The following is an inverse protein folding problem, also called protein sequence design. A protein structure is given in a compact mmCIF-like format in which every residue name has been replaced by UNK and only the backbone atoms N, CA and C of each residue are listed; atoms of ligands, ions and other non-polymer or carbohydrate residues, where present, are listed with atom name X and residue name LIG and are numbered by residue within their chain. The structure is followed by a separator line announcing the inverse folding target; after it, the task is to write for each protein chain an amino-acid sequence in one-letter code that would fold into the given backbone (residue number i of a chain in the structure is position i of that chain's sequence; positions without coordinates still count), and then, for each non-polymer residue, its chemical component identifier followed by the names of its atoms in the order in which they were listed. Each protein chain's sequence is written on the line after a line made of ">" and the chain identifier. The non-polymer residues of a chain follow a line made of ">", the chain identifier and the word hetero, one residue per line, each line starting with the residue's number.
data_IF_359190886808
#
_entry.id   IF_359190886808
#
_cell.length_a   1.000
_cell.length_b   1.000
_cell.length_c   1.000
_cell.angle_alpha   90.00
_cell.angle_beta   90.00
_cell.angle_gamma   90.00
#
_symmetry.space_group_name_H-M   'P 1'
#
loop_
_entity.id
_entity.type
_entity.pdbx_description
1 polymer ?
#
# COMPACT_ATOMS: atom_id res chain seq x y z
N UNK A 1 24.05 -8.03 13.42
CA UNK A 1 23.08 -7.71 12.77
C UNK A 1 23.40 -6.82 11.70
N UNK A 2 23.00 -7.07 10.17
CA UNK A 2 23.85 -6.41 8.99
C UNK A 2 23.89 -4.64 9.31
N UNK A 3 22.76 -4.39 9.45
CA UNK A 3 22.48 -3.33 9.60
C UNK A 3 23.42 -2.61 10.83
N UNK A 4 23.36 -2.73 12.27
CA UNK A 4 24.16 -2.01 13.01
C UNK A 4 25.68 -2.41 12.75
N UNK A 5 26.34 -3.31 12.20
CA UNK A 5 27.69 -3.82 11.72
C UNK A 5 28.15 -2.42 10.94
N UNK A 6 27.13 -2.45 9.31
CA UNK A 6 27.33 -1.58 8.29
C UNK A 6 27.22 0.04 8.11
N UNK A 7 26.14 0.13 8.94
CA UNK A 7 25.42 1.53 9.40
C UNK A 7 25.70 2.30 10.39
N UNK A 8 25.03 1.61 11.36
CA UNK A 8 24.69 2.42 12.91
C UNK A 8 26.03 2.36 13.25
N UNK A 9 27.05 1.39 13.63
CA UNK A 9 28.59 1.53 14.25
C UNK A 9 29.38 2.16 13.14
N UNK A 10 29.64 2.53 12.02
CA UNK A 10 30.60 3.33 11.24
C UNK A 10 29.65 4.51 11.44
N UNK A 11 28.71 4.51 11.26
CA UNK A 11 28.43 6.27 11.55
C UNK A 11 28.64 6.91 12.53
N UNK A 12 28.23 5.88 13.90
CA UNK A 12 28.74 6.41 15.57
C UNK A 12 30.53 6.83 15.73
N UNK A 13 30.75 6.00 15.11
CA UNK A 13 32.40 5.57 15.05
C UNK A 13 32.94 7.03 13.82
N UNK A 14 32.27 7.39 13.22
CA UNK A 14 32.68 8.84 12.29
C UNK A 14 32.39 9.67 13.14
N UNK A 15 31.47 9.95 14.07
CA UNK A 15 31.20 11.29 14.62
C UNK A 15 31.66 11.15 15.89
N UNK A 16 31.84 10.33 16.87
CA UNK A 16 31.88 10.23 18.14
C UNK A 16 33.55 9.96 18.66
N UNK A 17 34.20 9.12 17.35
CA UNK A 17 35.36 8.75 17.47
C UNK A 17 36.45 9.27 16.81
N UNK A 18 36.11 9.77 15.48
CA UNK A 18 37.21 10.36 14.26
C UNK A 18 37.35 11.67 15.12
N UNK A 19 38.92 11.96 14.47
CA UNK A 19 39.41 13.60 14.43
C UNK A 19 38.57 14.10 13.58
N UNK A 20 38.13 13.68 12.33
CA UNK A 20 37.41 14.37 10.91
C UNK A 20 36.46 13.29 11.28
N UNK A 21 35.05 13.91 11.96
CA UNK A 21 33.74 13.03 11.41
C UNK A 21 33.52 13.42 9.70
N UNK A 22 32.84 12.47 9.66
CA UNK A 22 31.67 12.18 7.88
C UNK A 22 31.82 10.86 8.18
N UNK A 23 30.53 10.12 8.07
CA UNK A 23 30.18 9.02 7.38
C UNK A 23 30.44 9.37 6.03
N UNK A 24 30.94 8.30 5.09
CA UNK A 24 31.22 7.71 3.98
C UNK A 24 29.67 6.83 3.63
N UNK A 25 28.93 6.61 3.99
CA UNK A 25 27.43 6.22 4.13
C UNK A 25 26.33 6.66 2.72
N UNK A 26 25.68 6.02 2.48
CA UNK A 26 25.06 6.88 1.20
C UNK A 26 23.95 7.17 2.04
N UNK A 27 23.29 8.09 0.66
CA UNK A 27 22.37 8.73 1.11
C UNK A 27 20.97 7.80 1.85
N UNK A 28 20.77 7.02 1.63
CA UNK A 28 19.48 5.93 1.77
C UNK A 28 20.27 4.33 1.82
N UNK A 29 19.96 3.91 3.06
CA UNK A 29 20.56 2.61 2.81
C UNK A 29 18.93 1.87 3.57
N UNK A 30 18.57 0.81 2.48
CA UNK A 30 17.22 0.78 2.96
C UNK A 30 17.09 -0.78 2.61
N UNK A 31 16.14 -1.72 3.57
CA UNK A 31 15.79 -2.89 2.90
C UNK A 31 14.29 -3.23 2.04
N UNK A 32 14.96 -3.90 1.15
CA UNK A 32 13.76 -4.06 -0.12
C UNK A 32 13.23 -5.24 0.13
N UNK A 33 11.50 -5.27 0.30
CA UNK A 33 10.84 -6.04 0.76
C UNK A 33 10.45 -7.10 -0.64
N UNK A 34 10.64 -7.77 -0.27
CA UNK A 34 10.01 -9.08 -1.58
C UNK A 34 11.31 -9.55 -2.25
N UNK A 35 12.12 -8.47 -2.99
CA UNK A 35 14.17 -9.28 -3.03
C UNK A 35 14.41 -9.45 -2.43
N UNK A 36 14.04 -8.95 -0.94
CA UNK A 36 14.76 -9.55 0.61
C UNK A 36 16.43 -9.11 0.65
N UNK A 37 16.54 -8.08 -0.05
CA UNK A 37 17.54 -7.23 0.42
C UNK A 37 18.05 -5.95 0.52
N UNK A 38 19.69 -5.92 0.95
CA UNK A 38 19.56 -4.50 1.73
C UNK A 38 20.28 -3.58 0.30
N UNK A 39 19.65 -2.54 0.17
CA UNK A 39 19.96 -1.38 -1.24
C UNK A 39 20.53 -0.43 -0.74
N UNK A 40 21.66 0.20 -1.24
CA UNK A 40 22.23 1.88 -1.14
C UNK A 40 21.15 2.52 -2.23
N UNK A 41 21.39 3.69 -1.60
CA UNK A 41 21.12 4.76 -2.92
C UNK A 41 21.55 5.98 -2.48
N UNK A 42 22.11 6.62 -3.46
CA UNK A 42 22.79 8.09 -3.89
C UNK A 42 21.54 9.45 -3.31
N UNK A 43 19.85 9.24 -3.56
CA UNK A 43 19.10 9.86 -3.04
C UNK A 43 18.12 9.01 -3.13
N UNK A 44 17.25 9.74 -2.30
CA UNK A 44 15.69 9.12 -2.10
C UNK A 44 14.25 9.89 -2.39
N UNK A 45 13.71 9.78 -3.20
CA UNK A 45 13.27 8.55 -3.72
C UNK A 45 14.48 8.17 -4.83
N UNK A 46 15.13 6.89 -5.46
CA UNK A 46 15.95 6.95 -6.89
C UNK A 46 15.70 7.44 -7.87
N UNK A 47 16.90 8.48 -8.22
CA UNK A 47 16.99 9.23 -9.19
C UNK A 47 15.94 8.50 -10.82
N UNK A 48 16.44 7.07 -10.98
CA UNK A 48 15.61 6.51 -12.12
C UNK A 48 14.15 6.25 -11.49
N UNK A 49 13.91 6.55 -10.62
CA UNK A 49 12.08 5.76 -10.61
C UNK A 49 11.64 7.19 -11.66
N UNK A 50 10.49 6.24 -12.10
CA UNK A 50 9.26 6.93 -13.03
C UNK A 50 8.45 6.75 -12.11
N UNK A 51 7.51 8.21 -12.09
CA UNK A 51 6.35 8.32 -11.61
C UNK A 51 5.38 7.29 -12.85
N UNK A 52 4.40 6.76 -11.98
CA UNK A 52 3.37 5.90 -13.15
C UNK A 52 2.45 5.76 -12.07
N UNK A 53 0.87 5.99 -12.81
CA UNK A 53 -0.19 5.55 -12.15
C UNK A 53 -1.05 4.38 -12.45
N UNK A 54 -1.33 3.47 -12.09
CA UNK A 54 -2.20 2.35 -11.16
C UNK A 54 -3.55 2.65 -11.19
N UNK A 55 -4.56 2.42 -12.01
CA UNK A 55 -5.77 2.91 -12.53
C UNK A 55 -6.52 1.47 -11.84
N UNK A 56 -7.75 1.90 -11.25
CA UNK A 56 -8.74 1.28 -10.67
C UNK A 56 -9.72 0.86 -12.23
N UNK A 57 -10.01 -0.34 -12.39
CA UNK A 57 -10.63 -1.01 -13.58
C UNK A 57 -12.16 -1.78 -12.91
N UNK A 58 -12.80 -1.85 -13.69
CA UNK A 58 -14.29 -2.97 -13.68
C UNK A 58 -13.94 -3.75 -12.73
N UNK A 59 -15.07 -4.73 -12.55
CA UNK A 59 -14.85 -5.78 -12.06
C UNK A 59 -13.60 -5.95 -11.04
N UNK A 60 -13.08 -5.37 -10.34
CA UNK A 60 -11.71 -5.39 -9.16
C UNK A 60 -10.25 -5.72 -10.15
N UNK A 61 -10.55 -4.77 -11.30
CA UNK A 61 -9.18 -4.99 -11.96
C UNK A 61 -7.98 -3.96 -11.47
N UNK A 62 -6.76 -3.66 -11.85
CA UNK A 62 -5.66 -2.87 -11.93
C UNK A 62 -5.17 -2.21 -13.14
N UNK A 63 -4.74 -1.37 -13.89
CA UNK A 63 -3.80 -1.63 -14.69
C UNK A 63 -3.60 -0.29 -15.21
N UNK A 64 -2.02 -0.10 -15.85
CA UNK A 64 -1.26 1.47 -16.08
C UNK A 64 -1.94 1.79 -17.50
N UNK A 65 -2.60 1.53 -18.15
CA UNK A 65 -3.13 2.12 -18.68
C UNK A 65 -4.61 3.14 -18.29
N UNK A 66 -4.29 3.79 -18.94
CA UNK A 66 -5.84 5.27 -18.62
C UNK A 66 -7.17 4.34 -18.76
N UNK A 67 -8.25 4.83 -18.11
CA UNK A 67 -9.38 4.43 -18.64
C UNK A 67 -9.81 5.32 -19.51
N UNK A 68 -10.66 4.02 -20.75
CA UNK A 68 -11.01 4.94 -21.92
C UNK A 68 -12.52 5.83 -21.38
N UNK A 69 -13.05 6.26 -22.54
CA UNK A 69 -14.37 6.95 -22.23
C UNK A 69 -15.84 5.94 -22.18
N UNK A 70 -15.11 4.25 -22.30
CA UNK A 70 -16.14 3.34 -22.50
C UNK A 70 -16.96 3.69 -23.45
N UNK A 71 -16.38 4.38 -24.80
CA UNK A 71 -17.05 4.34 -26.18
C UNK A 71 -16.85 3.53 -27.18
N UNK A 72 -15.70 2.28 -26.70
CA UNK A 72 -15.01 1.31 -27.22
C UNK A 72 -15.31 -0.14 -26.63
N UNK A 73 -16.23 -0.19 -25.82
CA UNK A 73 -16.07 -1.32 -24.58
C UNK A 73 -17.59 -2.09 -24.69
N UNK A 74 -17.46 -3.03 -25.17
CA UNK A 74 -19.10 -3.81 -25.23
C UNK A 74 -20.15 -3.43 -23.97
N UNK A 75 -20.83 -2.33 -23.78
CA UNK A 75 -21.32 -2.28 -22.50
C UNK A 75 -22.64 -3.77 -21.84
N UNK A 76 -21.92 -4.28 -20.45
CA UNK A 76 -22.40 -5.51 -20.47
C UNK A 76 -23.53 -4.86 -19.30
N UNK A 77 -24.92 -5.56 -19.56
CA UNK A 77 -25.72 -4.74 -18.55
C UNK A 77 -25.21 -4.51 -17.21
N UNK A 78 -25.07 -5.92 -16.60
CA UNK A 78 -24.67 -6.43 -15.42
C UNK A 78 -23.14 -5.72 -15.01
N UNK A 79 -22.42 -4.75 -15.76
CA UNK A 79 -21.43 -4.17 -14.99
C UNK A 79 -21.58 -2.61 -15.03
N UNK A 80 -21.42 -2.41 -13.56
CA UNK A 80 -21.57 -0.44 -13.46
C UNK A 80 -19.62 0.06 -14.17
N UNK A 81 -20.14 0.77 -15.12
CA UNK A 81 -18.93 1.29 -15.51
C UNK A 81 -18.59 2.31 -14.97
N UNK A 82 -19.43 2.91 -13.89
CA UNK A 82 -18.92 4.20 -13.70
C UNK A 82 -18.53 4.38 -11.76
N UNK A 83 -18.59 3.56 -11.54
CA UNK A 83 -17.98 3.76 -9.83
C UNK A 83 -19.00 2.10 -9.26
N UNK A 84 -17.85 1.65 -8.37
CA UNK A 84 -17.80 0.47 -7.38
C UNK A 84 -18.39 0.85 -6.12
N UNK A 85 -18.88 0.27 -5.09
CA UNK A 85 -20.02 0.78 -3.90
C UNK A 85 -19.80 -0.51 -3.28
N UNK A 86 -19.76 0.04 -1.96
CA UNK A 86 -19.73 -0.80 -0.61
C UNK A 86 -20.81 0.26 0.58
N UNK A 87 -21.04 -0.72 1.38
CA UNK A 87 -21.89 -0.23 2.54
C UNK A 87 -20.75 -0.11 3.63
N UNK A 88 -20.44 0.86 4.12
CA UNK A 88 -20.15 0.71 5.07
C UNK A 88 -20.91 1.49 7.03
N UNK A 89 -20.97 0.24 7.75
CA UNK A 89 -21.58 0.36 8.92
C UNK A 89 -20.58 -0.18 10.16
N UNK A 90 -20.80 1.34 10.73
CA UNK A 90 -19.84 1.92 11.91
C UNK A 90 -20.12 0.68 13.07
N UNK A 91 -21.57 -0.12 13.20
CA UNK A 91 -21.79 -1.18 14.28
C UNK A 91 -20.85 -2.40 13.67
N UNK A 92 -20.63 -2.55 12.57
CA UNK A 92 -19.74 -3.61 11.92
C UNK A 92 -18.63 -3.25 11.20
N UNK A 93 -18.02 -2.74 12.07
CA UNK A 93 -16.30 -2.06 11.54
C UNK A 93 -15.18 -3.12 10.60
N UNK A 94 -14.47 -2.97 9.76
CA UNK A 94 -14.05 -4.04 9.09
C UNK A 94 -12.57 -3.70 10.30
N UNK A 95 -12.55 -5.33 10.80
CA UNK A 95 -11.03 -5.52 11.83
C UNK A 95 -9.81 -4.67 10.99
N UNK A 96 -8.84 -4.43 11.69
CA UNK A 96 -7.55 -4.38 11.46
C UNK A 96 -6.53 -5.18 11.23
N UNK A 97 -7.05 -6.48 12.21
CA UNK A 97 -6.51 -7.55 11.53
C UNK A 97 -7.40 -8.91 11.81
N UNK A 98 -7.12 -9.94 11.66
CA UNK A 98 -8.07 -11.36 11.61
C UNK A 98 -7.67 -11.75 12.98
N UNK A 99 -7.27 -11.39 13.92
CA UNK A 99 -6.85 -11.78 14.99
C UNK A 99 -7.33 -11.06 16.30
N UNK A 100 -8.46 -11.79 16.68
CA UNK A 100 -8.33 -10.48 18.15
C UNK A 100 -7.03 -10.43 19.14
N UNK A 101 -6.46 -9.24 18.89
CA UNK A 101 -5.31 -8.55 20.08
C UNK A 101 -5.32 -7.38 20.45
N UNK A 102 -4.61 -7.20 21.67
CA UNK A 102 -4.15 -6.64 22.74
C UNK A 102 -3.29 -5.02 22.05
N UNK A 103 -3.95 -4.40 21.18
CA UNK A 103 -3.19 -3.12 20.66
C UNK A 103 -2.84 -3.92 19.16
N UNK A 104 -1.92 -3.16 18.54
CA UNK A 104 -1.31 -3.80 16.99
C UNK A 104 0.02 -4.81 16.99
N UNK A 105 0.12 -5.97 16.40
CA UNK A 105 1.19 -6.27 16.91
C UNK A 105 1.85 -6.55 15.80
N UNK A 106 3.38 -6.78 16.00
CA UNK A 106 4.52 -6.46 15.37
C UNK A 106 4.59 -6.89 13.81
N UNK A 107 3.60 -7.60 13.95
CA UNK A 107 3.34 -8.23 12.16
C UNK A 107 2.26 -7.78 11.61
N UNK A 108 1.82 -6.50 12.06
CA UNK A 108 0.44 -6.31 11.53
C UNK A 108 0.82 -5.52 9.73
N UNK A 109 1.87 -4.78 9.78
CA UNK A 109 2.40 -4.30 8.68
C UNK A 109 2.56 -5.25 7.53
N UNK A 110 2.85 -6.37 7.55
CA UNK A 110 3.18 -7.95 6.99
C UNK A 110 1.70 -9.13 6.95
N UNK A 111 1.02 -8.38 7.85
CA UNK A 111 -0.39 -9.94 8.35
C UNK A 111 -1.01 -9.47 6.92
N UNK A 112 -1.52 -11.17 6.59
CA UNK A 112 -2.60 -11.18 6.03
C UNK A 112 -3.65 -11.01 5.48
N UNK A 113 -4.41 -9.95 4.53
CA UNK A 113 -5.61 -9.13 4.16
C UNK A 113 -6.30 -10.18 3.41
N UNK A 114 -6.51 -11.27 3.64
CA UNK A 114 -7.47 -12.17 3.28
C UNK A 114 -8.63 -11.93 3.23
N UNK A 115 -8.49 -11.49 5.02
CA UNK A 115 -9.52 -12.02 6.23
C UNK A 115 -10.47 -10.77 5.52
N UNK A 116 -10.20 -9.11 4.99
CA UNK A 116 -10.36 -7.93 4.59
C UNK A 116 -11.07 -8.13 3.35
N UNK A 117 -10.14 -8.50 2.00
CA UNK A 117 -10.60 -8.96 0.70
C UNK A 117 -12.00 -9.97 0.47
N UNK A 118 -12.48 -10.42 1.26
CA UNK A 118 -13.54 -11.00 1.83
C UNK A 118 -15.17 -10.58 1.92
N UNK A 119 -15.02 -9.56 2.54
CA UNK A 119 -15.45 -8.87 3.39
C UNK A 119 -16.25 -7.82 2.24
N UNK A 120 -18.03 -7.77 2.08
CA UNK A 120 -18.69 -6.84 1.42
C UNK A 120 -18.42 -5.11 1.57
N UNK A 121 -17.84 -4.96 2.38
CA UNK A 121 -17.68 -3.52 3.16
C UNK A 121 -16.14 -2.76 2.71
N UNK A 122 -15.23 -3.86 1.54
CA UNK A 122 -13.87 -3.90 1.45
C UNK A 122 -14.16 -4.31 0.17
N UNK A 123 -13.62 -3.26 -0.91
CA UNK A 123 -13.45 -3.25 -2.31
C UNK A 123 -12.14 -3.52 -2.47
N UNK A 124 -12.09 -4.36 -3.71
CA UNK A 124 -10.21 -5.02 -3.50
C UNK A 124 -9.96 -4.94 -5.48
N UNK A 125 -9.27 -5.08 -5.60
CA UNK A 125 -8.43 -4.37 -6.80
C UNK A 125 -7.21 -5.08 -7.10
N UNK A 126 -7.13 -6.05 -7.85
CA UNK A 126 -5.89 -6.79 -8.56
C UNK A 126 -5.57 -6.40 -9.69
N UNK A 127 -4.25 -6.83 -10.36
CA UNK A 127 -3.29 -6.95 -11.57
C UNK A 127 -3.71 -8.51 -12.19
N UNK A 128 -3.23 -8.34 -12.98
CA UNK A 128 -2.90 -10.16 -13.46
C UNK A 128 -1.65 -10.41 -12.98
N UNK A 129 -1.63 -11.77 -12.49
CA UNK A 129 -0.34 -11.94 -12.63
C UNK A 129 1.15 -11.14 -13.57
N UNK A 130 1.86 -10.50 -12.55
CA UNK A 130 3.03 -9.58 -13.37
C UNK A 130 3.92 -10.24 -14.45
N UNK A 131 4.19 -9.97 -15.51
CA UNK A 131 4.90 -10.56 -16.66
C UNK A 131 6.27 -10.18 -16.23
N UNK A 132 6.79 -9.27 -15.65
CA UNK A 132 8.01 -8.70 -14.99
C UNK A 132 7.66 -8.54 -13.47
N UNK A 133 8.93 -8.40 -12.87
CA UNK A 133 9.25 -8.00 -11.38
C UNK A 133 9.33 -6.64 -11.63
N UNK A 134 8.14 -6.15 -10.76
CA UNK A 134 7.77 -4.51 -10.30
C UNK A 134 8.42 -3.99 -9.33
N UNK A 135 9.16 -2.64 -8.62
CA UNK A 135 10.10 -2.49 -7.39
C UNK A 135 8.95 -1.15 -7.85
N UNK A 136 8.32 -1.07 -6.58
CA UNK A 136 8.04 0.38 -6.06
C UNK A 136 9.21 1.06 -5.00
N UNK A 137 9.81 1.98 -5.67
CA UNK A 137 10.99 3.03 -4.50
C UNK A 137 10.33 4.10 -4.68
N UNK A 138 10.11 4.59 -3.44
CA UNK A 138 9.29 5.99 -2.73
C UNK A 138 7.94 5.97 -2.26
N UNK A 139 7.45 7.42 -2.44
CA UNK A 139 6.17 7.87 -2.14
C UNK A 139 5.24 7.25 -3.09
N UNK A 140 3.87 6.91 -2.41
CA UNK A 140 2.42 6.56 -2.90
C UNK A 140 1.64 7.45 -3.19
N UNK A 141 0.89 8.19 -4.01
CA UNK A 141 0.08 8.98 -3.82
C UNK A 141 -1.71 8.40 -4.60
N UNK A 142 -2.50 8.11 -3.22
CA UNK A 142 -3.22 7.68 -3.73
C UNK A 142 -4.65 8.90 -4.38
N UNK A 143 -5.21 8.79 -5.54
CA UNK A 143 -5.90 10.09 -5.81
C UNK A 143 -7.22 9.59 -5.87
N UNK A 144 -7.87 9.60 -4.67
CA UNK A 144 -9.24 8.91 -5.02
C UNK A 144 -10.45 9.96 -5.48
N UNK A 145 -11.13 9.15 -6.13
CA UNK A 145 -12.62 9.97 -6.80
C UNK A 145 -13.78 9.36 -5.68
N UNK A 146 -14.05 10.01 -4.64
CA UNK A 146 -15.48 9.03 -3.70
C UNK A 146 -16.23 9.60 -3.46
N UNK A 147 -17.48 9.54 -3.26
CA UNK A 147 -18.98 10.24 -2.90
C UNK A 147 -19.36 9.14 -1.57
N UNK A 148 -20.07 9.93 -0.32
CA UNK A 148 -20.38 9.18 0.91
C UNK A 148 -22.03 9.57 0.96
N UNK A 149 -22.93 8.65 1.13
CA UNK A 149 -24.21 9.42 1.49
C UNK A 149 -23.92 10.39 2.94
N UNK A 150 -23.29 10.06 3.37
CA UNK A 150 -23.06 11.10 5.08
C UNK A 150 -22.32 12.34 4.50
N UNK A 151 -21.44 12.76 5.51
CA UNK A 151 -20.88 13.98 5.80
C UNK A 151 -20.12 14.25 6.31
N UNK A 152 -19.29 12.78 6.45
CA UNK A 152 -17.84 12.32 6.86
C UNK A 152 -17.58 10.61 6.54
N UNK A 153 -16.38 10.55 6.25
CA UNK A 153 -15.73 9.38 6.21
C UNK A 153 -14.06 9.04 6.40
N UNK A 154 -13.79 7.94 7.07
CA UNK A 154 -12.34 7.49 6.56
C UNK A 154 -12.14 6.82 5.48
N UNK A 155 -10.79 6.97 4.82
CA UNK A 155 -10.57 6.29 3.92
C UNK A 155 -9.54 5.60 3.81
N UNK A 156 -9.84 4.31 3.72
CA UNK A 156 -8.38 3.55 4.04
C UNK A 156 -7.72 2.45 2.86
N UNK A 157 -6.27 3.04 2.16
CA UNK A 157 -5.83 2.24 1.19
C UNK A 157 -4.91 1.34 1.44
N UNK A 158 -4.92 0.56 0.99
CA UNK A 158 -3.86 -0.52 1.20
C UNK A 158 -3.03 -1.52 0.06
N UNK A 159 -1.90 -0.77 -0.08
CA UNK A 159 -0.96 -1.94 -1.15
C UNK A 159 -0.93 -3.69 -0.87
N UNK A 160 -0.69 -3.88 -1.27
CA UNK A 160 -1.04 -5.62 -1.40
C UNK A 160 -0.11 -6.29 -2.03
N UNK A 161 1.01 -6.88 -1.89
CA UNK A 161 1.57 -7.97 -2.90
C UNK A 161 0.71 -9.48 -2.58
N UNK A 162 0.21 -10.03 -3.59
CA UNK A 162 -0.66 -11.06 -3.60
C UNK A 162 0.43 -12.22 -4.19
N UNK A 163 0.71 -13.45 -3.35
CA UNK A 163 1.56 -14.70 -3.50
C UNK A 163 0.90 -15.35 -4.77
N UNK A 164 1.77 -16.34 -5.45
CA UNK A 164 1.38 -17.03 -6.28
C UNK A 164 0.51 -18.14 -5.06
N UNK A 165 -0.31 -18.43 -5.91
CA UNK A 165 -1.21 -19.78 -5.02
C UNK A 165 -0.47 -20.76 -4.55
N UNK A 166 0.43 -21.53 -5.61
CA UNK A 166 1.29 -22.32 -5.10
C UNK A 166 3.12 -21.78 -4.32
N UNK A 167 2.86 -20.69 -3.77
CA UNK A 167 3.57 -20.69 -3.00
C UNK A 167 3.77 -21.31 -1.44
N UNK A 168 4.94 -22.15 -1.13
CA UNK A 168 5.71 -23.12 -0.38
C UNK A 168 5.81 -21.80 1.09
N UNK A 169 5.03 -22.53 2.09
CA UNK A 169 5.13 -22.42 3.60
C UNK A 169 6.56 -21.82 3.42
N UNK A 170 6.94 -20.96 4.42
CA UNK A 170 8.17 -20.66 5.21
C UNK A 170 8.69 -21.04 6.53
N UNK A 171 9.26 -22.01 7.15
CA UNK A 171 9.53 -22.63 8.16
C UNK A 171 10.05 -21.28 9.68
N UNK A 172 10.06 -20.43 9.08
CA UNK A 172 10.50 -19.10 9.94
C UNK A 172 8.88 -18.65 10.28
N UNK A 173 7.40 -18.52 9.18
CA UNK A 173 6.67 -18.30 9.44
C UNK A 173 5.74 -18.68 10.98
N UNK A 174 4.87 -18.48 11.44
CA UNK A 174 4.51 -19.14 12.55
C UNK A 174 3.55 -20.34 11.85
N UNK A 175 3.18 -21.69 11.97
CA UNK A 175 2.58 -22.63 11.85
C UNK A 175 1.37 -22.44 11.15
N UNK A 176 0.29 -21.77 11.56
CA UNK A 176 -1.04 -21.25 10.94
C UNK A 176 -0.67 -20.19 9.72
N UNK A 177 0.32 -19.86 8.97
CA UNK A 177 0.34 -18.96 8.14
C UNK A 177 1.04 -19.69 6.91
N UNK A 178 0.12 -19.77 5.69
CA UNK A 178 -0.15 -20.65 4.63
C UNK A 178 0.43 -19.52 3.29
N UNK A 179 1.05 -19.56 2.50
CA UNK A 179 2.04 -18.39 2.25
C UNK A 179 1.24 -18.20 0.55
N UNK A 180 0.41 -19.71 -0.32
CA UNK A 180 -0.29 -19.59 -0.93
C UNK A 180 -1.25 -19.04 -1.23
N UNK A 181 -1.32 -17.79 -2.10
CA UNK A 181 -2.42 -16.89 -2.05
C UNK A 181 -2.09 -15.84 -1.26
N UNK A 182 -1.10 -15.97 -0.49
CA UNK A 182 -0.80 -15.23 0.77
C UNK A 182 -1.23 -13.24 0.46
N UNK A 183 -2.19 -12.53 1.24
CA UNK A 183 -2.07 -11.18 0.55
C UNK A 183 -1.75 -10.25 1.52
N UNK A 184 -0.20 -10.12 1.13
CA UNK A 184 0.84 -9.41 2.00
C UNK A 184 0.67 -8.10 2.44
N UNK A 185 0.57 -7.54 2.94
CA UNK A 185 0.39 -6.01 3.35
C UNK A 185 1.12 -5.46 3.08
N UNK A 186 1.94 -4.34 2.13
CA UNK A 186 3.35 -3.61 2.04
C UNK A 186 3.32 -2.08 2.45
N UNK A 187 2.00 -1.72 2.17
CA UNK A 187 2.02 -0.04 2.99
C UNK A 187 0.49 -0.11 2.92
N UNK A 188 -0.12 0.54 4.58
CA UNK A 188 -1.62 1.08 4.69
C UNK A 188 -1.56 2.58 4.76
N UNK A 189 -2.39 3.12 4.10
CA UNK A 189 -2.71 4.46 5.08
C UNK A 189 -4.03 4.25 5.11
N UNK A 190 -4.37 6.18 6.30
CA UNK A 190 -5.90 6.09 6.39
C UNK A 190 -5.44 7.95 6.60
N UNK A 191 -6.56 8.31 5.77
CA UNK A 191 -7.08 9.91 5.69
C UNK A 191 -8.71 10.01 5.67
N UNK A 192 -8.75 10.68 6.91
CA UNK A 192 -9.97 11.10 7.75
C UNK A 192 -10.71 12.34 6.73
N UNK A 193 -11.39 11.92 6.11
CA UNK A 193 -11.88 12.73 4.75
C UNK A 193 -12.60 14.20 4.95
N UNK A 194 -12.75 14.33 6.17
CA UNK A 194 -12.84 15.64 6.23
C UNK A 194 -11.69 16.98 6.38
N UNK A 195 -10.35 16.27 6.51
CA UNK A 195 -9.03 17.04 6.83
C UNK A 195 -8.47 17.14 4.95
N UNK A 196 -9.22 16.55 4.05
CA UNK A 196 -8.85 16.15 2.65
C UNK A 196 -8.43 17.31 1.97
N UNK A 197 -8.97 18.84 2.40
CA UNK A 197 -8.06 20.15 1.60
C UNK A 197 -7.55 20.62 3.07
N UNK A 198 -7.33 20.16 4.42
CA UNK A 198 -6.61 20.89 5.05
C UNK A 198 -6.47 20.19 6.38
N UNK A 199 -5.63 19.80 7.05
CA UNK A 199 -5.38 19.38 8.11
C UNK A 199 -5.88 20.32 10.11
N UNK A 200 -5.99 21.61 9.45
CA UNK A 200 -6.35 22.07 10.57
C UNK A 200 -7.87 23.01 10.67
N UNK A 201 -8.67 22.96 9.32
CA UNK A 201 -9.58 23.08 9.09
C UNK A 201 -10.63 21.97 8.54
N UNK A 202 -11.35 21.42 9.17
CA UNK A 202 -12.28 20.10 8.43
C UNK A 202 -13.29 20.87 7.59
N UNK A 203 -14.15 20.22 6.74
CA UNK A 203 -14.85 20.60 5.98
C UNK A 203 -15.59 19.33 5.73
N UNK A 204 -17.03 19.22 5.98
CA UNK A 204 -17.92 18.02 5.79
C UNK A 204 -18.15 17.15 3.71
N UNK A 205 -18.37 16.83 3.72
CA UNK A 205 -18.70 16.15 2.63
C UNK A 205 -20.09 16.99 2.29
N UNK A 206 -20.02 16.88 1.17
CA UNK A 206 -21.76 17.10 0.52
C UNK A 206 -22.37 15.74 -0.32
N UNK A 207 -22.99 15.46 0.55
CA UNK A 207 -23.91 13.81 0.27
C UNK A 207 -24.02 13.20 -1.27
N UNK A 208 -23.76 12.65 -1.64
CA UNK A 208 -23.57 11.99 -3.11
C UNK A 208 -22.68 12.67 -4.03
N UNK A 209 -22.10 13.49 -3.55
CA UNK A 209 -21.09 14.75 -4.27
C UNK A 209 -19.92 13.63 -4.56
N UNK A 210 -19.18 13.53 -5.77
CA UNK A 210 -17.64 12.95 -5.53
C UNK A 210 -16.93 14.14 -5.69
N UNK A 211 -15.88 13.54 -4.75
CA UNK A 211 -14.73 14.41 -4.09
C UNK A 211 -13.67 14.07 -4.07
N UNK A 212 -13.06 14.92 -4.31
CA UNK A 212 -11.59 14.49 -4.53
C UNK A 212 -10.56 13.87 -3.10
N UNK A 213 -10.01 12.81 -2.53
CA UNK A 213 -9.47 12.70 -1.45
C UNK A 213 -7.86 12.34 -1.63
N UNK A 214 -7.20 13.44 -1.86
CA UNK A 214 -5.88 12.86 -1.92
C UNK A 214 -4.87 12.79 -0.71
N UNK A 215 -3.98 11.55 -1.04
CA UNK A 215 -2.88 11.27 0.42
C UNK A 215 -2.44 10.52 -0.21
N UNK A 216 -0.95 10.65 0.80
CA UNK A 216 0.34 9.95 0.54
C UNK A 216 0.29 8.79 1.44
N UNK A 217 -0.07 7.54 0.38
CA UNK A 217 0.63 6.68 1.56
C UNK A 217 2.20 5.98 1.58
N UNK A 218 2.86 6.10 3.06
CA UNK A 218 4.15 6.30 3.09
C UNK A 218 5.00 5.46 2.27
N UNK A 219 6.32 6.57 2.02
CA UNK A 219 7.31 5.45 1.19
C UNK A 219 7.68 4.10 1.43
N UNK A 220 7.66 3.62 0.33
CA UNK A 220 8.22 2.03 0.17
C UNK A 220 9.45 1.33 -0.57
N UNK A 221 9.95 0.78 0.01
CA UNK A 221 11.15 0.13 -1.14
C UNK A 221 10.64 -1.45 -1.35
N UNK A 222 9.69 -2.23 -2.42
CA UNK A 222 9.35 -3.80 -2.44
C UNK A 222 9.14 -3.78 -3.95
N UNK A 223 9.89 -4.89 -4.38
CA UNK A 223 9.57 -5.62 -5.46
C UNK A 223 8.74 -6.70 -5.27
N UNK A 224 7.73 -6.77 -5.80
CA UNK A 224 6.40 -7.45 -6.62
C UNK A 224 7.27 -8.42 -7.98
N UNK A 225 7.22 -9.61 -7.73
CA UNK A 225 8.05 -10.88 -8.63
C UNK A 225 6.49 -10.94 -9.51
N UNK A 226 7.47 -11.30 -10.36
CA UNK A 226 6.71 -12.44 -11.36
C UNK A 226 6.53 -13.81 -10.98
#
# INVERSE_FOLDING_TARGET
>A
LWYQENVEAPFFKSYLKSEKPGSNLPEATMFEGGANRWRTFDAWPPKPAQEKTLYFRQAGGLSFSAPTDGSNERRRPEVNFEFDQFVSDPAHPVPFTEATNVGMTREYMTDDQRFASRRPDVLTYQTPPLDEDLTLAGPILAKLQVATTGTDADWVVKIIDVYPDDTPDNPRTAASVHLGGYQQMVRSEVMRGRFRESFTTPKPFVANEVTAVPFTVQDVLHTFKK
#
